data_IF_918344843499
#
_entry.id   IF_918344843499
#
_cell.length_a   1.000
_cell.length_b   1.000
_cell.length_c   1.000
_cell.angle_alpha   90.00
_cell.angle_beta   90.00
_cell.angle_gamma   90.00
#
_symmetry.space_group_name_H-M   'P 1'
#
loop_
_entity.id
_entity.type
_entity.pdbx_description
1 polymer ?
#
# COMPACT_ATOMS: atom_id res chain seq x y z
N UNK A 1 -48.99 -6.23 48.54
CA UNK A 1 -48.34 -5.66 49.77
C UNK A 1 -47.59 -3.98 48.92
N UNK A 2 -48.43 -3.34 48.39
CA UNK A 2 -48.49 -1.81 48.49
C UNK A 2 -47.36 -1.15 49.33
N UNK A 3 -46.50 0.15 49.08
CA UNK A 3 -47.20 0.93 48.75
C UNK A 3 -46.39 2.23 47.66
N UNK A 4 -46.25 2.49 46.61
CA UNK A 4 -46.98 3.93 46.52
C UNK A 4 -45.99 5.13 47.32
N UNK A 5 -45.51 6.04 46.59
CA UNK A 5 -45.88 7.54 46.44
C UNK A 5 -45.10 8.08 45.88
N UNK A 6 -45.62 9.21 44.90
CA UNK A 6 -45.41 10.46 43.94
C UNK A 6 -45.38 11.36 44.72
N UNK A 7 -44.53 12.72 44.56
CA UNK A 7 -44.45 14.30 44.75
C UNK A 7 -44.26 15.16 43.53
N UNK A 8 -45.57 15.75 43.23
CA UNK A 8 -44.86 17.06 41.92
C UNK A 8 -44.84 17.64 43.33
N UNK A 9 -44.53 19.05 42.27
CA UNK A 9 -44.62 20.47 42.16
C UNK A 9 -43.32 21.11 41.42
N UNK A 10 -43.42 22.02 40.85
CA UNK A 10 -44.02 23.27 40.30
C UNK A 10 -43.03 24.43 39.76
N UNK A 11 -42.95 24.87 38.50
CA UNK A 11 -43.21 26.32 38.21
C UNK A 11 -42.46 27.20 38.99
N UNK A 12 -41.98 27.83 38.55
CA UNK A 12 -41.88 29.49 38.14
C UNK A 12 -40.86 30.20 37.13
N UNK A 13 -41.71 30.91 36.35
CA UNK A 13 -40.66 31.73 35.32
C UNK A 13 -40.84 33.07 35.87
N UNK A 14 -39.78 33.77 35.39
CA UNK A 14 -39.82 34.99 35.60
C UNK A 14 -38.97 35.49 34.26
N UNK A 15 -39.96 36.53 33.15
CA UNK A 15 -39.99 37.62 32.44
C UNK A 15 -38.90 38.98 33.48
N UNK A 16 -37.83 38.79 32.47
CA UNK A 16 -37.10 40.56 32.56
C UNK A 16 -37.32 40.68 30.97
N UNK A 17 -37.42 41.76 30.86
CA UNK A 17 -37.70 42.56 29.31
C UNK A 17 -36.46 43.50 29.87
N UNK A 18 -35.63 43.67 28.89
CA UNK A 18 -34.80 44.57 28.99
C UNK A 18 -33.95 44.96 28.05
N UNK A 19 -34.37 45.99 27.32
CA UNK A 19 -34.10 47.28 26.23
C UNK A 19 -32.83 46.92 25.53
N UNK A 20 -33.35 47.01 24.09
CA UNK A 20 -31.74 46.77 23.26
C UNK A 20 -31.16 47.91 23.49
N UNK A 21 -30.01 48.18 23.11
CA UNK A 21 -29.25 49.64 23.23
C UNK A 21 -28.34 48.81 21.66
N UNK A 22 -28.41 49.49 20.15
CA UNK A 22 -27.88 48.61 19.43
C UNK A 22 -26.09 49.92 19.46
N UNK A 23 -25.10 48.82 19.81
CA UNK A 23 -23.49 49.15 19.58
C UNK A 23 -23.11 48.57 18.62
N UNK A 24 -23.05 49.74 17.59
CA UNK A 24 -22.43 49.44 16.49
C UNK A 24 -20.75 48.57 16.61
N UNK A 25 -20.62 47.33 16.44
CA UNK A 25 -19.42 46.54 16.20
C UNK A 25 -18.63 46.80 15.48
N UNK A 26 -17.52 47.87 14.75
CA UNK A 26 -16.52 47.48 14.23
C UNK A 26 -16.11 45.95 13.46
N UNK A 27 -16.01 45.91 11.96
CA UNK A 27 -15.39 44.64 11.79
C UNK A 27 -14.09 44.79 11.91
N UNK A 28 -13.31 43.44 12.79
CA UNK A 28 -11.89 43.88 12.82
C UNK A 28 -11.49 43.34 11.12
N UNK A 29 -10.64 44.10 10.64
CA UNK A 29 -9.75 43.64 9.29
C UNK A 29 -8.77 42.51 9.61
N UNK A 30 -9.02 41.73 8.85
CA UNK A 30 -8.68 40.54 8.37
C UNK A 30 -6.27 41.12 7.83
N UNK A 31 -5.59 40.90 9.01
CA UNK A 31 -4.94 40.78 8.26
C UNK A 31 -4.56 39.76 7.34
N UNK A 32 -3.98 39.94 6.09
CA UNK A 32 -3.32 39.18 5.12
C UNK A 32 -1.76 38.98 5.27
N UNK A 33 -1.87 37.90 6.13
CA UNK A 33 -0.16 36.93 6.72
C UNK A 33 0.07 36.52 5.36
N UNK A 34 0.82 36.89 4.34
CA UNK A 34 1.24 36.50 3.49
C UNK A 34 2.39 35.85 3.79
N UNK A 35 2.52 34.95 4.39
CA UNK A 35 4.03 34.15 4.42
C UNK A 35 3.93 32.84 3.24
N UNK A 36 4.71 33.70 2.78
CA UNK A 36 5.32 32.69 1.35
C UNK A 36 5.90 31.66 1.72
N UNK A 37 5.50 30.69 2.05
CA UNK A 37 6.02 29.44 2.17
C UNK A 37 7.00 29.27 1.13
N UNK A 38 8.11 29.28 1.40
CA UNK A 38 9.44 29.00 -0.36
C UNK A 38 8.66 27.26 -0.29
N UNK A 39 8.62 27.34 -1.58
CA UNK A 39 9.34 25.83 -1.80
C UNK A 39 10.19 25.23 -1.96
N UNK A 40 10.66 23.96 -1.77
CA UNK A 40 12.09 23.61 -2.16
C UNK A 40 12.37 24.28 -3.58
N UNK A 41 13.12 24.78 -3.69
CA UNK A 41 14.22 25.19 -4.87
C UNK A 41 14.76 23.58 -5.68
N UNK A 42 14.62 22.36 -5.80
CA UNK A 42 15.38 21.58 -6.71
C UNK A 42 14.55 20.64 -7.50
N UNK A 43 13.82 20.96 -8.86
CA UNK A 43 13.63 20.09 -9.58
C UNK A 43 13.82 20.56 -10.78
N UNK A 44 15.08 20.55 -11.46
CA UNK A 44 15.43 20.73 -12.32
C UNK A 44 15.46 19.49 -13.14
N UNK A 45 13.68 18.81 -13.45
CA UNK A 45 13.38 17.81 -14.70
C UNK A 45 13.26 18.43 -15.65
N UNK A 46 13.80 18.74 -16.68
CA UNK A 46 13.23 18.97 -17.88
C UNK A 46 12.10 17.88 -18.98
N UNK A 47 11.24 18.61 -19.28
CA UNK A 47 10.30 17.94 -19.23
C UNK A 47 10.73 17.49 -21.08
N UNK A 48 10.89 16.30 -21.29
CA UNK A 48 11.41 15.85 -22.53
C UNK A 48 11.78 14.19 -22.65
N UNK A 49 12.48 13.53 -21.56
CA UNK A 49 12.61 12.63 -21.36
C UNK A 49 12.34 11.58 -21.03
N UNK A 50 11.70 10.24 -21.34
CA UNK A 50 10.56 9.19 -20.93
C UNK A 50 11.89 8.78 -19.64
N UNK A 51 11.36 9.01 -18.69
CA UNK A 51 12.07 9.06 -17.33
C UNK A 51 12.24 7.45 -17.27
N UNK A 52 14.21 7.55 -17.40
CA UNK A 52 14.93 6.40 -17.58
C UNK A 52 14.45 5.70 -15.57
N UNK A 53 14.25 4.19 -16.33
CA UNK A 53 13.47 3.72 -15.08
C UNK A 53 15.09 3.44 -14.19
N UNK A 54 14.65 3.47 -13.06
CA UNK A 54 15.86 3.31 -11.56
C UNK A 54 16.33 1.69 -11.88
N UNK A 55 17.34 1.57 -11.75
CA UNK A 55 18.10 0.10 -12.12
C UNK A 55 17.39 -0.73 -11.36
N UNK A 56 16.85 -0.48 -9.84
CA UNK A 56 16.86 -0.87 -8.94
C UNK A 56 14.88 -2.00 -9.59
N UNK A 57 14.70 -1.45 -10.26
CA UNK A 57 13.00 -1.68 -10.94
C UNK A 57 12.99 -2.19 -12.34
N UNK A 58 14.38 -2.04 -12.87
CA UNK A 58 14.43 -2.22 -14.49
C UNK A 58 14.61 -3.81 -14.61
N UNK A 59 14.74 -4.78 -13.74
CA UNK A 59 15.04 -6.42 -13.72
C UNK A 59 13.74 -6.83 -12.94
N UNK A 60 13.50 -8.06 -13.17
CA UNK A 60 12.49 -8.95 -12.80
C UNK A 60 12.90 -10.18 -11.99
N UNK A 61 14.42 -10.29 -11.96
CA UNK A 61 15.16 -11.08 -11.61
C UNK A 61 15.22 -10.95 -9.85
N UNK A 62 15.49 -11.86 -8.93
CA UNK A 62 15.84 -11.70 -7.73
C UNK A 62 17.14 -10.85 -7.60
N UNK A 63 17.49 -10.47 -6.76
CA UNK A 63 18.31 -9.49 -6.47
C UNK A 63 19.02 -10.48 -4.96
N UNK A 64 20.44 -10.69 -5.07
CA UNK A 64 20.92 -11.37 -3.72
C UNK A 64 21.52 -10.19 -3.15
N UNK A 65 21.18 -9.97 -1.79
CA UNK A 65 21.49 -9.00 -1.09
C UNK A 65 21.68 -9.52 0.50
N UNK A 66 23.45 -9.17 1.23
CA UNK A 66 23.18 -9.46 2.44
C UNK A 66 23.15 -8.05 3.17
N UNK A 67 21.76 -8.06 4.05
CA UNK A 67 21.89 -6.72 4.92
C UNK A 67 22.52 -6.46 6.28
N UNK A 68 23.66 -6.16 6.22
CA UNK A 68 24.24 -5.74 7.53
C UNK A 68 23.70 -4.53 8.38
N UNK A 69 23.72 -5.31 9.87
CA UNK A 69 22.40 -3.98 10.82
C UNK A 69 23.09 -4.60 12.00
N UNK A 70 22.29 -3.59 13.45
CA UNK A 70 22.27 -4.49 14.83
C UNK A 70 21.04 -4.85 14.64
N UNK A 71 20.53 -6.12 14.38
CA UNK A 71 19.87 -7.13 14.18
C UNK A 71 18.84 -7.25 15.51
N UNK A 72 19.32 -6.81 16.60
CA UNK A 72 18.93 -6.82 18.02
C UNK A 72 18.55 -6.00 18.12
N UNK A 73 19.02 -4.44 17.80
CA UNK A 73 18.36 -3.01 17.73
C UNK A 73 17.17 -3.30 17.21
N UNK A 74 17.03 -3.13 16.02
CA UNK A 74 15.80 -3.89 14.88
C UNK A 74 14.72 -4.70 15.77
N UNK A 75 15.12 -5.69 16.21
CA UNK A 75 13.89 -6.70 16.89
C UNK A 75 13.02 -5.67 18.35
N UNK A 76 13.82 -4.86 18.41
CA UNK A 76 12.96 -4.15 19.30
C UNK A 76 12.39 -3.33 19.46
N UNK A 77 12.55 -2.44 17.80
CA UNK A 77 12.24 -0.88 17.94
C UNK A 77 10.73 -1.86 17.18
N UNK A 78 9.84 -1.89 18.23
CA UNK A 78 8.03 -2.13 17.90
C UNK A 78 6.93 -0.70 17.80
N UNK A 79 8.06 0.45 17.89
CA UNK A 79 7.33 1.58 17.69
C UNK A 79 7.31 1.94 16.22
N UNK A 80 6.29 2.33 15.89
CA UNK A 80 5.83 3.04 14.68
C UNK A 80 7.19 4.73 14.65
N UNK A 81 7.09 5.19 15.28
CA UNK A 81 8.25 6.36 15.67
C UNK A 81 9.98 6.29 15.69
N UNK A 82 10.46 4.66 15.68
CA UNK A 82 11.74 4.27 15.74
C UNK A 82 12.10 4.54 14.74
N UNK A 83 13.81 5.15 15.42
CA UNK A 83 14.99 5.68 14.62
C UNK A 83 15.82 4.82 13.28
N UNK A 84 16.03 5.71 12.55
CA UNK A 84 17.04 5.06 12.05
C UNK A 84 18.13 4.68 12.42
N UNK A 85 18.62 3.22 12.17
CA UNK A 85 19.74 2.62 12.25
C UNK A 85 21.07 2.65 11.32
N UNK A 86 22.01 2.81 11.36
CA UNK A 86 23.38 2.60 10.36
C UNK A 86 23.24 0.90 9.91
N UNK A 87 23.06 0.59 8.91
CA UNK A 87 23.16 -0.40 7.95
C UNK A 87 23.94 -0.26 6.62
N UNK A 88 24.70 -1.66 5.86
CA UNK A 88 24.93 -1.64 4.83
C UNK A 88 24.12 -2.70 4.05
N UNK A 89 24.05 -2.58 2.87
CA UNK A 89 23.55 -3.63 1.66
C UNK A 89 25.13 -4.02 0.96
N UNK A 90 25.46 -5.36 1.06
CA UNK A 90 26.20 -5.70 0.28
C UNK A 90 26.08 -6.78 -1.00
N UNK A 91 26.09 -6.63 -2.27
CA UNK A 91 25.98 -7.20 -3.30
C UNK A 91 26.93 -7.60 -4.33
N UNK A 92 27.04 -8.54 -5.10
CA UNK A 92 27.49 -8.46 -6.63
C UNK A 92 26.62 -8.23 -7.57
N UNK A 93 27.31 -6.78 -7.92
CA UNK A 93 26.57 -6.35 -9.23
C UNK A 93 26.77 -7.29 -11.02
N UNK A 94 25.97 -6.61 -12.23
CA UNK A 94 26.28 -7.26 -13.11
C UNK A 94 27.35 -7.56 -13.79
N UNK A 95 28.69 -6.73 -13.32
CA UNK A 95 30.20 -7.33 -13.61
C UNK A 95 30.60 -8.07 -12.63
N UNK A 96 30.12 -8.64 -11.84
CA UNK A 96 30.64 -9.87 -11.05
C UNK A 96 31.84 -9.22 -10.16
N UNK A 97 31.22 -7.87 -9.62
CA UNK A 97 31.87 -6.92 -8.62
C UNK A 97 31.31 -6.65 -7.57
N UNK A 98 31.89 -7.16 -6.37
CA UNK A 98 31.25 -6.71 -4.69
C UNK A 98 31.38 -5.27 -4.72
N UNK A 99 29.79 -4.81 -4.06
CA UNK A 99 29.42 -3.48 -4.33
C UNK A 99 29.09 -3.85 -2.49
N UNK A 100 29.05 -2.40 -1.86
CA UNK A 100 28.89 -2.26 -0.22
C UNK A 100 28.21 -1.14 -0.69
N UNK A 101 26.69 -0.51 -0.44
CA UNK A 101 25.90 0.17 -0.05
C UNK A 101 25.68 0.78 1.25
N UNK A 102 26.00 1.72 1.63
CA UNK A 102 25.67 2.42 3.20
C UNK A 102 24.73 2.82 3.15
N UNK A 103 23.45 2.54 4.09
CA UNK A 103 22.42 3.06 4.11
C UNK A 103 21.05 3.11 5.53
N UNK A 104 20.84 3.91 5.92
CA UNK A 104 19.68 3.38 7.15
C UNK A 104 18.52 2.64 6.99
N UNK A 105 18.41 1.62 8.05
CA UNK A 105 17.21 1.03 8.21
C UNK A 105 16.42 1.40 9.58
N UNK A 106 15.21 1.14 9.18
CA UNK A 106 14.17 1.04 10.53
C UNK A 106 12.85 0.27 10.20
N UNK A 107 12.70 -0.46 11.20
CA UNK A 107 11.48 -0.97 11.52
C UNK A 107 10.19 -0.26 11.17
N UNK A 108 9.35 -0.41 10.44
CA UNK A 108 8.08 -0.11 9.53
C UNK A 108 6.34 -1.20 9.56
N UNK A 109 5.03 -0.47 9.58
CA UNK A 109 4.22 -1.40 9.74
C UNK A 109 3.86 -0.78 11.32
N UNK A 110 2.38 -1.48 11.25
CA UNK A 110 1.46 -1.17 12.40
C UNK A 110 1.34 -2.77 13.28
N UNK A 111 0.38 -3.33 12.28
CA UNK A 111 0.57 -4.68 12.61
C UNK A 111 1.26 -6.27 12.92
N UNK A 112 2.35 -5.75 11.76
CA UNK A 112 2.85 -6.77 11.51
C UNK A 112 4.08 -6.48 12.41
N UNK A 113 4.35 -5.27 12.81
CA UNK A 113 5.29 -4.11 13.52
C UNK A 113 5.22 -4.99 15.20
N UNK A 114 4.14 -4.82 15.33
CA UNK A 114 3.30 -5.30 16.66
C UNK A 114 3.72 -7.17 16.64
N UNK A 115 3.16 -7.95 15.93
CA UNK A 115 2.96 -9.13 15.71
C UNK A 115 3.85 -10.17 15.40
N UNK A 116 4.66 -9.39 13.92
CA UNK A 116 6.01 -10.96 13.50
C UNK A 116 7.13 -10.71 14.02
N UNK A 117 8.04 -11.82 14.14
CA UNK A 117 9.27 -11.43 14.68
C UNK A 117 10.34 -10.92 13.55
N UNK A 118 10.06 -11.03 12.80
CA UNK A 118 10.72 -10.16 11.40
C UNK A 118 10.08 -8.93 10.89
N UNK A 119 9.76 -7.71 11.68
CA UNK A 119 8.89 -6.91 11.27
C UNK A 119 9.28 -6.05 9.71
N UNK A 120 8.29 -5.46 8.84
CA UNK A 120 8.53 -4.76 7.26
C UNK A 120 9.88 -3.74 7.77
N UNK A 121 10.44 -3.60 6.90
CA UNK A 121 11.88 -2.07 7.22
C UNK A 121 11.66 -1.57 6.08
N UNK A 122 11.66 -0.43 6.51
CA UNK A 122 12.08 1.08 5.72
C UNK A 122 13.50 1.46 5.55
N UNK A 123 13.84 1.30 4.16
CA UNK A 123 15.41 1.55 3.80
C UNK A 123 15.31 3.06 3.64
N UNK A 124 16.85 3.83 3.61
CA UNK A 124 16.83 5.32 3.45
C UNK A 124 18.40 5.17 3.04
N UNK A 125 18.32 5.51 1.50
CA UNK A 125 19.67 5.77 0.94
C UNK A 125 19.62 7.17 0.75
N UNK A 126 21.00 7.03 0.50
CA UNK A 126 21.51 8.74 0.14
C UNK A 126 21.82 8.83 -1.20
N UNK A 127 21.45 9.23 -2.52
CA UNK A 127 21.82 9.05 -3.69
C UNK A 127 22.94 9.59 -3.69
N UNK A 128 24.11 10.38 -2.89
CA UNK A 128 25.67 10.47 -3.44
C UNK A 128 26.03 8.92 -3.34
N UNK A 129 26.06 8.38 -1.96
CA UNK A 129 26.16 7.38 -1.64
C UNK A 129 25.86 6.17 -2.25
N UNK A 130 24.93 6.38 -3.36
CA UNK A 130 24.38 5.07 -3.86
C UNK A 130 24.55 5.03 -5.00
N UNK A 131 25.23 6.40 -5.25
CA UNK A 131 25.64 6.49 -7.21
C UNK A 131 26.50 5.36 -7.51
N UNK A 132 26.15 5.26 -8.88
CA UNK A 132 26.61 3.66 -9.78
C UNK A 132 26.30 2.67 -9.19
N UNK A 133 25.85 2.52 -8.42
CA UNK A 133 25.23 1.02 -7.99
C UNK A 133 23.57 0.95 -8.48
N UNK A 134 23.21 -0.13 -7.94
CA UNK A 134 21.62 -0.61 -8.67
C UNK A 134 20.73 0.07 -7.44
N UNK A 135 21.30 1.03 -6.06
CA UNK A 135 20.33 1.40 -5.61
C UNK A 135 20.28 2.92 -5.78
N UNK A 136 20.97 3.64 -7.01
CA UNK A 136 20.85 5.13 -7.11
C UNK A 136 19.28 4.89 -7.92
N UNK A 137 18.56 6.78 -7.34
CA UNK A 137 17.41 6.94 -7.28
C UNK A 137 16.37 5.90 -6.58
N UNK A 138 16.80 4.95 -5.31
CA UNK A 138 16.04 4.14 -5.01
C UNK A 138 15.18 4.60 -3.58
N UNK A 139 15.84 6.09 -3.23
CA UNK A 139 15.26 6.68 -1.73
C UNK A 139 14.91 5.92 -0.79
N UNK A 140 14.00 5.67 -0.43
CA UNK A 140 13.21 5.09 0.51
C UNK A 140 12.40 3.81 0.84
N UNK A 141 13.00 3.12 -0.66
CA UNK A 141 12.04 1.78 -0.66
C UNK A 141 11.68 1.23 0.82
N UNK A 142 10.55 0.38 0.14
CA UNK A 142 10.01 -0.42 1.84
C UNK A 142 10.46 -2.01 1.55
N UNK A 143 10.83 -2.69 2.48
CA UNK A 143 11.37 -4.14 2.24
C UNK A 143 10.08 -4.92 2.96
N UNK A 144 9.42 -5.82 2.49
CA UNK A 144 8.33 -6.58 2.97
C UNK A 144 9.24 -8.28 3.32
N UNK A 145 9.61 -8.90 4.61
CA UNK A 145 9.80 -10.01 5.25
C UNK A 145 9.40 -10.59 5.35
N UNK A 146 9.56 -12.00 5.32
CA UNK A 146 8.97 -12.92 6.25
C UNK A 146 8.71 -12.85 7.48
N UNK A 147 7.33 -12.75 7.65
CA UNK A 147 6.78 -12.15 9.37
C UNK A 147 7.34 -13.12 10.23
N UNK A 148 7.59 -14.51 10.02
CA UNK A 148 8.26 -15.19 11.02
C UNK A 148 9.21 -16.28 10.31
N UNK A 149 9.71 -17.31 10.85
CA UNK A 149 10.71 -17.56 10.39
C UNK A 149 10.81 -19.47 9.86
N UNK A 150 9.68 -19.43 9.83
CA UNK A 150 8.86 -20.98 9.12
C UNK A 150 9.04 -20.48 7.62
N UNK A 151 8.70 -21.88 6.74
CA UNK A 151 8.64 -21.70 5.01
C UNK A 151 7.03 -21.07 4.72
N UNK A 152 5.78 -21.03 5.69
CA UNK A 152 4.85 -20.78 5.12
C UNK A 152 5.29 -19.05 5.45
N UNK A 153 5.45 -18.40 5.86
CA UNK A 153 5.66 -16.79 5.89
C UNK A 153 6.66 -16.47 4.62
N UNK A 154 7.69 -17.07 4.12
CA UNK A 154 8.56 -16.82 2.71
C UNK A 154 7.36 -17.14 1.87
N UNK A 155 6.27 -17.90 1.79
CA UNK A 155 5.57 -18.43 0.91
C UNK A 155 4.49 -17.15 0.50
N UNK A 156 4.02 -16.91 1.66
CA UNK A 156 3.45 -15.83 1.93
C UNK A 156 4.07 -14.02 1.35
N UNK A 157 5.22 -14.28 1.68
CA UNK A 157 5.90 -13.02 0.81
C UNK A 157 5.87 -12.87 -0.70
N UNK A 158 6.04 -13.96 -1.05
CA UNK A 158 6.39 -14.85 -2.75
C UNK A 158 4.95 -14.44 -3.23
N UNK A 159 3.79 -15.01 -2.87
CA UNK A 159 2.51 -14.92 -3.06
C UNK A 159 2.32 -13.15 -3.19
N UNK A 160 2.62 -11.92 -1.94
CA UNK A 160 2.26 -10.86 -2.19
C UNK A 160 3.20 -10.41 -2.94
N UNK A 161 4.02 -11.00 -3.26
CA UNK A 161 4.90 -9.88 -4.36
C UNK A 161 4.46 -10.40 -6.20
N UNK A 162 3.91 -11.60 -6.04
CA UNK A 162 3.07 -12.33 -7.27
C UNK A 162 1.65 -10.95 -7.32
N UNK A 163 1.03 -10.81 -6.78
CA UNK A 163 0.13 -9.83 -6.54
C UNK A 163 0.61 -8.41 -7.16
N UNK A 164 1.99 -7.53 -6.45
CA UNK A 164 2.06 -6.30 -7.16
C UNK A 164 2.61 -6.85 -8.50
N UNK A 165 3.05 -7.49 -9.00
CA UNK A 165 3.20 -7.72 -10.07
C UNK A 165 2.10 -8.18 -11.28
N UNK A 166 0.96 -8.64 -10.96
CA UNK A 166 0.02 -8.38 -11.72
C UNK A 166 -1.02 -7.21 -11.43
N UNK A 167 -1.15 -6.27 -10.86
CA UNK A 167 -1.16 -5.03 -10.53
C UNK A 167 -0.06 -4.21 -11.59
N UNK A 168 1.03 -4.61 -11.88
CA UNK A 168 1.68 -3.88 -12.68
C UNK A 168 1.31 -3.91 -13.76
N UNK A 169 0.89 -5.38 -14.42
CA UNK A 169 0.32 -5.19 -15.53
C UNK A 169 -0.97 -5.04 -16.08
N UNK A 170 -1.81 -4.99 -14.96
CA UNK A 170 -3.10 -4.12 -15.59
C UNK A 170 -3.05 -2.58 -15.46
N UNK A 171 -2.11 -2.11 -14.76
CA UNK A 171 -1.87 -0.38 -14.56
C UNK A 171 -0.41 0.32 -14.29
N UNK A 172 0.04 0.88 -14.95
CA UNK A 172 0.85 2.12 -14.78
C UNK A 172 0.74 2.35 -12.79
N UNK A 173 -0.72 2.71 -12.52
CA UNK A 173 -0.47 3.20 -11.53
C UNK A 173 -0.55 2.16 -10.01
N UNK A 174 0.77 2.00 -9.70
CA UNK A 174 0.78 1.14 -8.91
C UNK A 174 2.44 0.69 -8.58
N UNK A 175 2.73 0.20 -7.48
CA UNK A 175 4.13 0.52 -6.78
C UNK A 175 4.94 -0.19 -7.77
N UNK A 176 6.35 -0.09 -8.47
CA UNK A 176 7.55 -0.88 -8.71
C UNK A 176 7.82 -1.71 -7.69
N UNK A 177 7.69 -3.34 -7.65
CA UNK A 177 8.50 -4.03 -6.81
C UNK A 177 9.84 -4.72 -7.39
N UNK A 178 10.57 -5.31 -6.57
CA UNK A 178 11.52 -6.05 -6.80
C UNK A 178 12.12 -6.95 -5.79
N UNK A 179 11.71 -8.38 -6.17
CA UNK A 179 12.24 -9.85 -5.05
C UNK A 179 13.45 -9.28 -5.35
N UNK A 180 13.89 -9.39 -3.73
CA UNK A 180 15.16 -9.99 -3.33
C UNK A 180 15.69 -11.32 -2.57
N UNK A 181 16.58 -11.91 -2.84
CA UNK A 181 16.94 -13.21 -1.49
C UNK A 181 17.95 -12.29 -0.59
N UNK A 182 17.25 -12.26 0.09
CA UNK A 182 18.25 -11.37 1.64
C UNK A 182 18.29 -12.23 2.58
N UNK A 183 19.93 -11.97 3.16
CA UNK A 183 20.53 -12.80 4.11
C UNK A 183 20.70 -11.59 5.27
N UNK A 184 20.48 -11.51 6.39
CA UNK A 184 20.61 -10.29 7.61
C UNK A 184 21.78 -11.14 8.40
N UNK A 185 22.52 -9.93 8.44
CA UNK A 185 24.18 -10.28 8.92
C UNK A 185 23.98 -9.48 9.87
N UNK A 186 24.09 -10.03 11.66
CA UNK A 186 23.94 -8.97 12.30
C UNK A 186 25.28 -8.51 12.89
N UNK A 187 25.60 -6.81 12.62
CA UNK A 187 26.71 -6.25 12.96
C UNK A 187 27.37 -6.05 14.22
N UNK A 188 27.12 -6.79 15.24
CA UNK A 188 27.69 -6.74 16.52
C UNK A 188 28.10 -8.10 16.63
N UNK A 189 27.87 -8.96 16.50
CA UNK A 189 27.85 -10.57 16.68
C UNK A 189 29.08 -11.39 15.00
N UNK A 190 28.67 -10.64 14.10
CA UNK A 190 29.18 -11.32 12.60
C UNK A 190 28.49 -12.34 12.36
N UNK A 191 27.64 -12.79 13.18
CA UNK A 191 26.39 -14.05 12.64
C UNK A 191 25.39 -13.65 11.42
N UNK A 192 25.25 -14.58 10.35
CA UNK A 192 24.38 -14.41 9.12
C UNK A 192 23.00 -15.35 9.40
N UNK A 193 22.11 -15.28 9.19
CA UNK A 193 20.66 -15.54 9.19
C UNK A 193 20.87 -16.70 7.85
N UNK A 194 20.10 -18.09 7.70
CA UNK A 194 19.78 -18.30 6.21
C UNK A 194 19.34 -17.52 5.10
N UNK A 195 19.51 -17.15 4.02
CA UNK A 195 18.75 -16.22 2.99
C UNK A 195 17.64 -16.70 2.99
N UNK A 196 16.50 -15.89 2.74
CA UNK A 196 14.88 -15.84 2.41
C UNK A 196 14.83 -14.69 1.38
N UNK A 197 13.54 -14.93 0.68
CA UNK A 197 12.87 -14.53 -0.13
C UNK A 197 11.96 -13.15 0.69
N UNK A 198 12.23 -11.76 0.04
CA UNK A 198 11.59 -10.50 0.34
C UNK A 198 11.46 -9.57 -0.46
N UNK A 199 10.85 -9.14 -0.80
CA UNK A 199 10.93 -7.72 -2.16
C UNK A 199 10.60 -6.67 -1.07
N UNK A 200 11.27 -5.77 -2.31
CA UNK A 200 11.59 -4.35 -1.95
C UNK A 200 10.60 -3.71 -3.12
N UNK A 201 9.48 -2.34 -2.44
CA UNK A 201 8.90 -1.72 -3.06
C UNK A 201 9.11 -0.10 -2.97
N UNK A 202 8.59 0.69 -3.96
CA UNK A 202 8.67 1.82 -4.55
C UNK A 202 8.11 2.84 -3.18
N UNK A 203 8.77 3.83 -2.61
CA UNK A 203 8.59 5.22 -2.22
C UNK A 203 7.29 5.56 -2.44
N UNK A 204 6.06 5.82 -1.83
CA UNK A 204 5.13 6.45 -2.11
C UNK A 204 5.40 7.65 -2.54
N UNK A 205 6.36 8.53 -2.22
CA UNK A 205 6.65 10.01 -3.10
C UNK A 205 7.18 10.06 -4.15
N UNK A 206 8.10 8.89 -4.82
CA UNK A 206 8.65 8.75 -5.39
C UNK A 206 7.78 8.17 -6.52
N UNK A 207 7.05 7.39 -6.15
CA UNK A 207 5.83 6.65 -6.79
C UNK A 207 5.03 7.77 -7.73
N UNK A 208 4.25 8.57 -6.68
CA UNK A 208 3.80 10.01 -6.86
C UNK A 208 3.76 11.27 -7.69
N UNK A 209 5.58 11.39 -7.75
CA UNK A 209 6.40 11.90 -8.37
C UNK A 209 6.38 11.35 -9.80
N UNK A 210 6.62 10.13 -10.37
CA UNK A 210 6.69 9.25 -11.31
C UNK A 210 5.41 9.14 -12.24
N UNK A 211 3.84 9.21 -11.52
CA UNK A 211 2.69 9.25 -11.80
C UNK A 211 2.34 10.85 -11.94
N UNK A 212 3.34 11.74 -11.93
CA UNK A 212 2.88 12.92 -12.57
C UNK A 212 2.05 14.12 -11.46
N UNK A 213 2.31 13.63 -9.87
CA UNK A 213 1.60 14.30 -8.65
C UNK A 213 2.33 14.19 -7.66
N UNK A 214 1.51 14.70 -6.69
CA UNK A 214 2.00 14.35 -5.10
C UNK A 214 1.48 13.63 -3.98
N UNK A 215 2.02 13.21 -2.98
CA UNK A 215 1.27 11.93 -1.89
C UNK A 215 -0.20 12.76 -1.41
N UNK A 216 -1.00 12.04 -1.58
CA UNK A 216 -1.87 12.85 -1.05
C UNK A 216 -2.33 12.61 0.44
N UNK A 217 -2.24 13.62 1.55
CA UNK A 217 -1.99 13.15 3.35
C UNK A 217 -3.15 12.85 3.90
N UNK A 218 -3.98 13.50 2.98
CA UNK A 218 -5.56 14.40 3.60
C UNK A 218 -6.44 13.05 3.80
N UNK A 219 -7.64 12.57 4.34
CA UNK A 219 -8.33 11.40 4.69
C UNK A 219 -9.50 12.24 3.99
N UNK A 220 -10.53 11.36 3.53
CA UNK A 220 -12.04 11.70 3.15
C UNK A 220 -12.40 11.66 2.03
N UNK A 221 -11.15 11.43 0.52
CA UNK A 221 -11.66 11.46 -1.06
C UNK A 221 -13.03 10.39 -0.90
N UNK A 222 -13.81 10.92 -1.05
CA UNK A 222 -15.31 10.45 -1.87
C UNK A 222 -14.90 9.85 -3.73
N UNK A 223 -16.09 9.53 -3.69
CA UNK A 223 -15.93 8.46 -5.24
C UNK A 223 -16.03 10.04 -5.94
N UNK A 224 -16.72 10.72 -6.32
CA UNK A 224 -16.09 12.37 -7.24
C UNK A 224 -14.70 12.59 -6.83
N UNK A 225 -14.15 12.60 -5.74
CA UNK A 225 -12.33 12.70 -5.85
C UNK A 225 -11.56 12.34 -6.30
N UNK A 226 -11.96 10.98 -6.92
CA UNK A 226 -11.04 9.87 -8.28
C UNK A 226 -11.44 9.57 -9.34
N UNK A 227 -10.29 9.95 -9.75
CA UNK A 227 -9.98 9.62 -11.48
C UNK A 227 -11.03 7.91 -11.35
N UNK A 228 -12.25 7.99 -11.87
CA UNK A 228 -13.43 7.03 -12.48
C UNK A 228 -12.63 5.37 -12.95
N UNK A 229 -11.61 5.81 -13.96
CA UNK A 229 -11.08 5.23 -14.45
C UNK A 229 -10.11 3.62 -13.80
N UNK A 230 -9.15 5.34 -13.29
CA UNK A 230 -8.13 4.37 -12.14
C UNK A 230 -8.76 3.55 -11.07
N UNK A 231 -9.86 4.23 -10.49
CA UNK A 231 -10.42 3.88 -9.35
C UNK A 231 -11.44 2.26 -9.77
N UNK A 232 -12.37 2.23 -11.12
CA UNK A 232 -12.58 1.11 -11.69
C UNK A 232 -11.36 -0.18 -11.77
N UNK A 233 -10.26 0.28 -12.11
CA UNK A 233 -9.00 -0.37 -12.25
C UNK A 233 -8.91 -1.33 -10.89
N UNK A 234 -8.61 -0.48 -9.83
CA UNK A 234 -7.85 -0.23 -8.25
C UNK A 234 -8.83 -0.90 -7.19
N UNK A 235 -9.87 -0.99 -7.63
CA UNK A 235 -10.92 -1.55 -7.12
C UNK A 235 -11.69 -3.04 -7.53
N UNK A 236 -11.38 -3.01 -8.55
CA UNK A 236 -11.67 -4.56 -9.64
C UNK A 236 -10.18 -5.28 -8.88
N UNK A 237 -9.61 -5.05 -8.85
CA UNK A 237 -7.97 -5.56 -8.53
C UNK A 237 -8.65 -5.76 -7.40
N UNK A 238 -8.93 -4.96 -6.28
CA UNK A 238 -8.73 -5.63 -4.92
C UNK A 238 -10.15 -6.26 -4.82
N UNK A 239 -11.28 -6.37 -5.32
CA UNK A 239 -11.73 -7.98 -5.55
C UNK A 239 -11.20 -8.87 -6.22
N UNK A 240 -10.56 -8.97 -7.24
CA UNK A 240 -9.84 -9.31 -7.82
C UNK A 240 -9.00 -10.64 -6.44
N UNK A 241 -8.08 -10.10 -5.72
CA UNK A 241 -7.45 -10.67 -5.04
C UNK A 241 -8.10 -11.19 -3.52
N UNK A 242 -9.47 -10.60 -3.57
CA UNK A 242 -10.02 -10.87 -2.39
C UNK A 242 -9.46 -9.64 -0.97
N UNK A 243 -9.48 -8.90 -1.22
CA UNK A 243 -8.73 -8.06 0.00
C UNK A 243 -9.87 -7.47 0.51
N UNK A 244 -9.85 -6.68 1.88
CA UNK A 244 -11.19 -6.21 2.31
C UNK A 244 -10.54 -5.90 3.10
N UNK A 245 -8.92 -5.42 3.20
CA UNK A 245 -8.20 -4.63 4.46
C UNK A 245 -7.62 -3.31 3.57
N UNK A 246 -8.69 -2.54 2.70
CA UNK A 246 -8.11 -1.24 2.22
C UNK A 246 -9.24 0.14 2.69
N UNK A 247 -8.81 0.98 2.16
CA UNK A 247 -9.62 2.20 2.12
C UNK A 247 -9.35 3.64 1.63
N UNK A 248 -9.43 3.63 0.64
CA UNK A 248 -9.05 5.02 -0.19
C UNK A 248 -9.39 6.16 0.19
N UNK A 249 -10.37 5.84 1.10
CA UNK A 249 -10.98 7.37 2.26
C UNK A 249 -10.12 7.55 3.01
N UNK A 250 -9.95 6.34 3.75
CA UNK A 250 -9.24 5.89 5.20
C UNK A 250 -7.63 6.12 5.29
N UNK A 251 -6.73 6.45 3.80
CA UNK A 251 -5.75 5.98 3.04
C UNK A 251 -5.36 4.66 3.90
N UNK A 252 -5.69 3.86 3.87
CA UNK A 252 -5.10 2.43 4.78
C UNK A 252 -5.82 1.78 3.20
N UNK A 253 -3.99 0.65 3.27
CA UNK A 253 -3.78 0.22 2.38
C UNK A 253 -3.74 0.69 1.08
N UNK A 254 -4.00 1.30 0.90
CA UNK A 254 -4.26 2.25 -0.54
C UNK A 254 -3.72 3.91 -0.24
N UNK A 255 -3.03 4.77 -1.37
CA UNK A 255 -2.65 5.88 -1.54
C UNK A 255 -2.73 6.29 -2.53
N UNK A 256 -3.35 7.64 -2.36
CA UNK A 256 -4.00 8.59 -3.35
C UNK A 256 -2.59 9.77 -4.14
N UNK A 257 -2.74 9.77 -5.06
CA UNK A 257 -1.46 10.92 -6.06
C UNK A 257 -2.54 11.86 -6.48
N UNK A 258 -2.41 12.84 -6.22
CA UNK A 258 -3.27 14.39 -6.38
C UNK A 258 -2.62 14.40 -7.75
N UNK A 259 -2.81 15.06 -8.88
CA UNK A 259 -2.72 15.59 -10.01
C UNK A 259 -2.72 17.19 -10.30
N UNK A 260 -2.07 17.76 -11.21
CA UNK A 260 -2.55 19.09 -11.09
C UNK A 260 -3.48 19.30 -11.75
N UNK A 261 -4.86 18.20 -12.38
CA UNK A 261 -5.30 18.26 -13.19
C UNK A 261 -6.88 18.72 -11.97
N UNK A 262 -6.86 18.41 -10.72
CA UNK A 262 -7.20 18.12 -9.53
C UNK A 262 -7.90 16.42 -9.19
N UNK A 263 -7.41 15.26 -10.11
CA UNK A 263 -7.71 14.52 -10.16
C UNK A 263 -6.94 13.77 -8.98
N UNK A 264 -7.46 12.45 -8.28
CA UNK A 264 -6.92 11.60 -7.46
C UNK A 264 -6.83 10.21 -8.04
N UNK A 265 -5.60 9.91 -8.03
CA UNK A 265 -5.37 8.58 -8.60
C UNK A 265 -4.95 7.52 -7.54
N UNK A 266 -6.36 6.64 -7.01
CA UNK A 266 -6.26 5.26 -6.01
C UNK A 266 -4.72 4.41 -6.56
N UNK A 267 -3.84 4.31 -5.94
CA UNK A 267 -3.08 3.12 -6.03
C UNK A 267 -2.87 2.41 -4.84
N UNK A 268 -3.54 0.78 -5.03
CA UNK A 268 -3.28 -0.03 -3.72
C UNK A 268 -2.34 -0.70 -3.41
N UNK A 269 -1.96 -1.21 -2.03
CA UNK A 269 -0.68 -1.37 -1.82
C UNK A 269 -1.10 -2.51 -0.53
N UNK A 270 0.12 -3.34 -0.55
CA UNK A 270 -0.26 -4.11 1.45
C UNK A 270 -1.18 -5.28 1.59
N UNK A 271 -0.74 -6.16 0.51
CA UNK A 271 -1.69 -7.24 -0.11
C UNK A 271 -1.77 -8.62 0.84
N UNK A 272 -1.40 -8.75 1.89
CA UNK A 272 -0.93 -9.79 2.54
C UNK A 272 -1.94 -10.10 3.60
N UNK A 273 -3.31 -9.23 3.26
CA UNK A 273 -4.55 -9.69 4.29
C UNK A 273 -5.43 -9.68 3.45
N UNK A 274 -5.09 -10.04 1.84
CA UNK A 274 -5.97 -10.66 1.10
C UNK A 274 -6.38 -11.94 0.81
N UNK A 275 -7.79 -12.58 0.22
CA UNK A 275 -8.05 -13.74 0.00
C UNK A 275 -6.89 -14.78 -0.81
N UNK A 276 -6.30 -14.33 -1.95
CA UNK A 276 -5.27 -14.54 -2.70
C UNK A 276 -3.95 -15.20 -2.05
N UNK A 277 -3.62 -14.25 -0.74
CA UNK A 277 -2.47 -14.70 -0.33
C UNK A 277 -2.97 -15.86 0.97
N UNK A 278 -4.02 -15.62 1.33
CA UNK A 278 -4.94 -16.15 2.87
C UNK A 278 -3.75 -16.62 3.52
N UNK A 279 -2.84 -15.28 4.04
CA UNK A 279 -2.16 -15.59 5.57
C UNK A 279 -2.67 -16.28 6.61
N UNK A 280 -2.47 -17.05 7.24
CA UNK A 280 -2.41 -17.61 8.65
C UNK A 280 -2.98 -16.55 9.70
N UNK A 281 -2.37 -15.61 9.80
CA UNK A 281 -2.81 -14.24 10.68
C UNK A 281 -4.20 -13.45 10.07
N UNK A 282 -3.87 -13.43 8.44
CA UNK A 282 -5.32 -11.92 8.39
C UNK A 282 -6.81 -12.77 8.79
N UNK A 283 -7.55 -11.69 9.07
CA UNK A 283 -8.74 -11.81 9.43
C UNK A 283 -9.36 -11.10 8.94
N UNK A 284 -11.02 -11.51 8.67
CA UNK A 284 -11.93 -10.17 8.45
C UNK A 284 -12.51 -9.48 9.13
N UNK A 285 -12.80 -8.08 9.37
CA UNK A 285 -13.75 -7.12 9.75
C UNK A 285 -15.08 -8.16 10.22
N UNK A 286 -15.23 -8.38 11.43
CA UNK A 286 -16.29 -8.55 11.82
C UNK A 286 -17.66 -7.68 11.42
N UNK A 287 -17.55 -6.58 10.98
CA UNK A 287 -18.48 -5.54 10.22
C UNK A 287 -18.67 -5.89 9.00
N UNK A 288 -18.37 -6.86 8.34
CA UNK A 288 -18.45 -7.01 7.19
C UNK A 288 -19.66 -8.18 6.55
N UNK A 289 -19.93 -8.35 5.41
CA UNK A 289 -21.17 -9.29 5.53
C UNK A 289 -20.47 -10.85 5.12
N UNK A 290 -19.13 -11.03 5.01
CA UNK A 290 -18.18 -12.20 4.88
C UNK A 290 -17.55 -13.18 6.01
N UNK A 291 -17.36 -14.36 6.24
CA UNK A 291 -16.85 -15.15 7.07
C UNK A 291 -15.45 -15.53 6.99
N UNK A 292 -15.05 -15.54 5.72
CA UNK A 292 -13.56 -15.58 5.49
C UNK A 292 -12.70 -14.91 5.00
N UNK A 293 -11.70 -14.89 4.86
CA UNK A 293 -10.73 -14.24 4.21
C UNK A 293 -11.24 -14.45 2.65
N UNK A 294 -10.94 -15.35 2.31
CA UNK A 294 -10.76 -15.59 0.56
C UNK A 294 -12.37 -15.77 0.24
N UNK A 295 -13.34 -15.34 0.66
CA UNK A 295 -14.72 -14.58 0.47
C UNK A 295 -14.45 -13.60 -0.53
N UNK A 296 -14.78 -12.78 -1.82
CA UNK A 296 -14.78 -11.94 -2.23
C UNK A 296 -16.01 -11.17 -1.83
N UNK A 297 -15.54 -9.81 -1.60
CA UNK A 297 -16.83 -8.74 -1.20
C UNK A 297 -16.30 -7.42 -2.00
N UNK A 298 -17.38 -6.77 -2.70
CA UNK A 298 -16.79 -5.81 -3.77
C UNK A 298 -17.01 -4.62 -2.79
N UNK A 299 -16.19 -3.75 -2.55
CA UNK A 299 -15.77 -2.21 -2.01
C UNK A 299 -15.90 -1.47 -2.30
N UNK A 300 -15.62 -1.22 -3.82
CA UNK A 300 -15.87 0.28 -4.85
C UNK A 300 -17.26 0.92 -4.61
N UNK A 301 -17.01 1.70 -5.61
CA UNK A 301 -17.96 2.77 -5.41
C UNK A 301 -18.91 2.19 -6.94
N UNK A 302 -20.07 1.82 -6.89
CA UNK A 302 -20.91 1.60 -7.99
C UNK A 302 -21.12 3.05 -9.04
N UNK A 303 -20.24 3.42 -9.36
CA UNK A 303 -21.17 4.74 -10.34
C UNK A 303 -21.35 4.33 -11.80
N UNK A 304 -22.37 4.55 -12.33
CA UNK A 304 -22.65 4.36 -14.00
C UNK A 304 -21.94 4.30 -14.95
N UNK A 305 -21.03 4.95 -14.56
CA UNK A 305 -20.17 5.17 -15.82
C UNK A 305 -19.62 3.88 -16.47
N UNK A 306 -19.18 4.27 -17.71
CA UNK A 306 -18.26 2.99 -18.02
C UNK A 306 -17.08 2.75 -18.28
N UNK A 307 -16.49 3.14 -16.26
CA UNK A 307 -15.54 2.58 -16.16
C UNK A 307 -15.12 1.08 -15.58
N UNK A 308 -16.41 0.62 -15.31
CA UNK A 308 -16.13 -0.81 -14.55
C UNK A 308 -16.28 -1.80 -15.44
N UNK A 309 -17.29 -1.23 -16.83
CA UNK A 309 -16.98 -2.34 -18.05
C UNK A 309 -15.89 -2.38 -18.71
N UNK A 310 -15.12 -1.17 -18.68
CA UNK A 310 -13.52 -0.95 -19.38
C UNK A 310 -12.76 -1.59 -18.57
N UNK A 311 -12.77 -1.31 -17.27
CA UNK A 311 -11.76 -2.24 -16.55
C UNK A 311 -11.86 -3.76 -16.31
N UNK A 312 -13.35 -4.09 -16.75
CA UNK A 312 -13.27 -5.91 -16.91
C UNK A 312 -12.55 -6.43 -17.91
N UNK A 313 -13.16 -5.31 -19.22
CA UNK A 313 -11.98 -5.84 -20.36
C UNK A 313 -10.50 -5.16 -20.54
N UNK A 314 -9.90 -4.88 -19.61
CA UNK A 314 -8.52 -4.85 -19.10
C UNK A 314 -8.46 -6.10 -18.38
N UNK A 315 -8.94 -6.62 -17.35
CA UNK A 315 -8.44 -7.92 -17.07
C UNK A 315 -8.57 -8.91 -17.49
N UNK A 316 -9.68 -9.39 -18.85
CA UNK A 316 -9.61 -9.70 -19.78
C UNK A 316 -8.67 -10.18 -20.75
N UNK A 317 -8.42 -8.71 -20.84
CA UNK A 317 -6.87 -8.75 -21.84
C UNK A 317 -5.85 -9.30 -21.20
N UNK A 318 -5.66 -9.24 -19.92
CA UNK A 318 -4.60 -9.92 -18.84
C UNK A 318 -4.51 -11.26 -18.70
N UNK A 319 -5.62 -11.71 -18.31
CA UNK A 319 -5.60 -13.39 -18.35
C UNK A 319 -4.70 -13.63 -18.32
N UNK A 320 -3.93 -14.10 -20.03
CA UNK A 320 -3.28 -14.55 -20.18
C UNK A 320 -1.68 -14.69 -19.43
N UNK A 321 -1.42 -13.28 -19.49
CA UNK A 321 -0.59 -12.57 -18.50
C UNK A 321 -0.06 -12.57 -17.29
N UNK A 322 -1.14 -13.17 -17.14
CA UNK A 322 -1.52 -13.14 -15.02
C UNK A 322 -1.22 -14.70 -14.94
N UNK A 323 -1.34 -15.46 -15.78
CA UNK A 323 -1.80 -17.20 -15.50
C UNK A 323 -0.43 -17.33 -15.72
N UNK A 324 0.17 -16.79 -16.43
CA UNK A 324 1.76 -16.88 -17.33
C UNK A 324 3.25 -17.03 -16.27
N UNK A 325 2.55 -15.39 -15.30
CA UNK A 325 3.57 -15.20 -14.11
C UNK A 325 3.34 -16.99 -13.07
N UNK A 326 2.72 -17.65 -12.93
CA UNK A 326 2.74 -18.57 -12.00
C UNK A 326 3.37 -19.63 -12.91
N UNK A 327 4.02 -19.64 -14.24
CA UNK A 327 4.98 -20.36 -14.53
C UNK A 327 6.31 -20.16 -14.86
N UNK A 328 6.53 -19.01 -15.14
CA UNK A 328 7.77 -18.36 -15.16
C UNK A 328 9.07 -18.37 -13.80
N UNK A 329 9.85 -18.25 -13.94
CA UNK A 329 10.79 -18.64 -12.74
C UNK A 329 10.84 -17.81 -11.42
N UNK A 330 10.06 -17.04 -11.37
CA UNK A 330 9.62 -16.64 -9.70
C UNK A 330 8.10 -16.97 -9.54
N UNK A 331 7.54 -17.23 -10.51
CA UNK A 331 6.17 -18.52 -10.49
C UNK A 331 6.48 -19.99 -9.75
N UNK A 332 7.94 -20.52 -10.19
CA UNK A 332 8.34 -21.51 -9.37
C UNK A 332 9.11 -21.37 -8.22
N UNK A 333 9.20 -20.39 -7.80
CA UNK A 333 9.37 -20.15 -6.42
C UNK A 333 8.50 -20.61 -5.61
N UNK A 334 7.29 -20.72 -6.10
CA UNK A 334 5.83 -20.80 -4.89
C UNK A 334 5.67 -22.47 -5.28
N UNK A 335 5.15 -23.08 -4.10
CA UNK A 335 4.92 -24.57 -3.94
C UNK A 335 3.93 -24.71 -4.89
N UNK A 336 3.88 -25.87 -5.44
CA UNK A 336 2.59 -26.64 -6.69
C UNK A 336 1.60 -26.46 -5.92
N UNK A 337 0.66 -26.70 -4.95
CA UNK A 337 -0.28 -26.81 -4.40
C UNK A 337 -1.13 -24.96 -4.17
N UNK A 338 -0.03 -24.31 -3.65
CA UNK A 338 0.27 -23.03 -3.48
C UNK A 338 -0.50 -22.51 -5.07
N UNK A 339 0.49 -22.67 -5.77
CA UNK A 339 0.35 -21.96 -7.95
C UNK A 339 -1.16 -22.69 -7.72
N UNK A 340 -1.41 -23.95 -7.90
CA UNK A 340 -2.92 -24.89 -7.98
C UNK A 340 -3.87 -23.72 -7.80
N UNK A 341 -4.09 -24.19 -6.28
CA UNK A 341 -5.15 -23.26 -5.27
C UNK A 341 -5.15 -21.41 -5.89
N UNK A 342 -4.39 -20.67 -6.14
CA UNK A 342 -3.77 -19.40 -6.83
C UNK A 342 -4.77 -19.38 -8.07
N UNK A 343 -4.59 -20.24 -8.75
CA UNK A 343 -5.16 -20.90 -10.28
C UNK A 343 -6.53 -20.95 -10.33
N UNK A 344 -7.27 -21.60 -9.64
CA UNK A 344 -8.62 -22.03 -9.34
C UNK A 344 -9.30 -21.09 -8.70
N UNK A 345 -8.39 -20.25 -7.64
CA UNK A 345 -9.14 -18.88 -7.18
C UNK A 345 -9.55 -17.74 -8.11
N UNK A 346 -8.32 -17.64 -9.20
CA UNK A 346 -8.23 -16.71 -10.66
C UNK A 346 -8.94 -17.45 -10.91
N UNK A 347 -9.60 -18.43 -11.70
CA UNK A 347 -10.63 -19.28 -12.43
C UNK A 347 -11.92 -18.75 -12.47
N UNK A 348 -12.47 -18.52 -10.64
CA UNK A 348 -13.65 -17.96 -10.10
C UNK A 348 -13.95 -16.81 -10.15
N UNK A 349 -12.24 -16.09 -10.39
CA UNK A 349 -13.15 -14.29 -10.68
C UNK A 349 -13.62 -14.34 -12.50
N UNK A 350 -12.51 -14.80 -12.80
CA UNK A 350 -12.53 -14.94 -14.15
C UNK A 350 -14.39 -15.43 -14.42
N UNK A 351 -14.75 -16.20 -14.04
CA UNK A 351 -15.79 -16.63 -14.05
C UNK A 351 -17.11 -16.28 -14.22
N UNK A 352 -17.34 -15.03 -12.80
CA UNK A 352 -17.60 -13.84 -12.07
C UNK A 352 -17.72 -13.32 -13.44
N UNK A 353 -16.39 -12.51 -13.91
CA UNK A 353 -16.62 -11.95 -15.20
C UNK A 353 -16.94 -11.70 -16.77
N UNK A 354 -17.36 -12.92 -16.78
CA UNK A 354 -18.00 -13.74 -17.92
C UNK A 354 -19.40 -13.48 -17.87
N UNK A 355 -19.89 -13.08 -16.73
CA UNK A 355 -21.67 -12.62 -15.92
C UNK A 355 -21.56 -11.31 -15.51
N UNK A 356 -21.04 -10.28 -16.22
CA UNK A 356 -20.31 -9.27 -15.88
C UNK A 356 -21.85 -8.49 -15.68
N UNK A 357 -23.17 -8.83 -15.95
CA UNK A 357 -24.65 -7.63 -15.82
C UNK A 357 -24.47 -8.32 -13.92
N UNK A 358 -24.56 -9.85 -14.10
CA UNK A 358 -24.80 -10.15 -12.46
C UNK A 358 -23.70 -9.52 -11.42
N UNK A 359 -22.70 -9.22 -11.88
CA UNK A 359 -21.23 -8.53 -11.05
C UNK A 359 -21.67 -6.93 -10.80
N UNK A 360 -22.17 -6.42 -11.69
CA UNK A 360 -22.90 -4.68 -11.84
C UNK A 360 -24.16 -4.44 -10.83
N UNK A 361 -24.92 -5.45 -11.48
CA UNK A 361 -26.83 -5.34 -10.62
C UNK A 361 -26.06 -5.64 -8.71
N UNK A 362 -24.95 -6.30 -8.85
CA UNK A 362 -24.35 -6.51 -7.19
C UNK A 362 -24.12 -5.39 -6.55
N UNK A 363 -23.88 -4.65 -7.29
CA UNK A 363 -23.51 -2.89 -7.58
C UNK A 363 -24.53 -1.57 -6.91
N UNK A 364 -26.09 -1.95 -7.50
CA UNK A 364 -27.12 -1.72 -7.55
C UNK A 364 -27.78 -1.52 -6.12
N UNK A 365 -27.31 -2.00 -5.27
CA UNK A 365 -28.56 -1.81 -4.20
C UNK A 365 -27.18 -1.05 -2.99
N UNK A 366 -26.42 -0.64 -3.15
CA UNK A 366 -25.22 0.00 -1.56
C UNK A 366 -24.76 1.35 -2.00
N UNK A 367 -25.22 2.03 -2.62
CA UNK A 367 -25.34 3.55 -2.30
C UNK A 367 -25.71 3.87 -0.99
#
# INVERSE_FOLDING_TARGET
MTIRSAVRALLAASLVIGAATAAAQDKPKAKKDSTKVKAPKDSTRTKGDAAKVPKLWASAAPLELTLKANLKMLRRDKKANSPYHTASFTYTDADGKPQEVPLRVKTHGIWRLAHCANPPLRLNFSNKLAKGTVFHDAERPKMVTPCDNDKDSEQYVLQEFQLYRIYQLITPMSHRARLIRITFADSATGKADAPKYAFLFEDPEVMAVRLGGTLVKQKGAGPDDLNPDVAAIAYLFEYMIGNTDFSFWGLHNGELVGLPTGDNLPVAYDFDFSGAVNTHYATVDPQLPIKRVRQRLWRGYCNENASVPAAIETFRAQKSAIYALYSDDIGKLLSPSIVKETLEYWDEFYKKLERSKDFLDSCEGKN
#
